data_IF_471094632850
#
_entry.id   IF_471094632850
#
_cell.length_a   1.000
_cell.length_b   1.000
_cell.length_c   1.000
_cell.angle_alpha   90.00
_cell.angle_beta   90.00
_cell.angle_gamma   90.00
#
_symmetry.space_group_name_H-M   'P 1'
#
loop_
_entity.id
_entity.type
_entity.pdbx_description
1 polymer ?
#
# COMPACT_ATOMS: atom_id res chain seq x y z
N UNK A 1 30.34 -3.50 32.39
CA UNK A 1 31.23 -3.59 30.77
C UNK A 1 30.57 -5.39 29.86
N UNK A 2 29.61 -5.07 29.35
CA UNK A 2 28.53 -6.07 29.05
C UNK A 2 28.66 -5.83 27.74
N UNK A 3 29.81 -6.91 26.76
CA UNK A 3 29.85 -7.34 25.38
C UNK A 3 28.39 -6.82 24.56
N UNK A 4 29.51 -6.38 23.23
CA UNK A 4 27.97 -5.76 22.14
C UNK A 4 28.11 -6.88 21.11
N UNK A 5 28.46 -7.83 21.63
CA UNK A 5 28.57 -9.25 20.57
C UNK A 5 27.92 -10.09 20.79
N UNK A 6 26.66 -9.91 21.80
CA UNK A 6 25.69 -11.55 21.59
C UNK A 6 24.93 -11.02 20.23
N UNK A 7 25.10 -12.19 19.63
CA UNK A 7 24.17 -12.51 18.27
C UNK A 7 22.85 -12.77 18.68
N UNK A 8 22.30 -12.79 19.52
CA UNK A 8 20.70 -12.59 19.79
C UNK A 8 20.41 -10.87 20.25
N UNK A 9 20.92 -10.29 20.29
CA UNK A 9 21.25 -8.82 20.59
C UNK A 9 21.35 -7.89 19.21
N UNK A 10 21.53 -8.90 18.31
CA UNK A 10 22.15 -8.04 17.17
C UNK A 10 21.15 -8.71 15.96
N UNK A 11 20.70 -10.12 16.55
CA UNK A 11 19.39 -10.16 15.54
C UNK A 11 18.33 -9.34 15.77
N UNK A 12 18.01 -9.14 17.22
CA UNK A 12 17.09 -7.84 17.65
C UNK A 12 16.97 -6.77 17.36
N UNK A 13 18.18 -5.87 16.91
CA UNK A 13 18.50 -4.40 16.33
C UNK A 13 18.34 -4.46 14.91
N UNK A 14 18.57 -5.68 14.40
CA UNK A 14 18.27 -5.96 13.24
C UNK A 14 16.76 -5.77 12.67
N UNK A 15 16.28 -6.72 13.39
CA UNK A 15 14.45 -6.95 13.07
C UNK A 15 13.86 -5.74 13.69
N UNK A 16 14.30 -5.11 14.79
CA UNK A 16 13.50 -3.58 15.17
C UNK A 16 13.90 -2.22 14.40
N UNK A 17 15.08 -2.98 13.34
CA UNK A 17 15.32 -1.86 12.39
C UNK A 17 14.79 -1.94 11.19
N UNK A 18 14.37 -3.70 10.48
CA UNK A 18 13.42 -3.82 9.46
C UNK A 18 12.27 -3.29 9.97
N UNK A 19 11.82 -3.43 11.26
CA UNK A 19 10.27 -3.34 11.19
C UNK A 19 10.14 -1.18 11.31
N UNK A 20 11.02 -0.88 12.07
CA UNK A 20 11.18 0.26 11.86
C UNK A 20 11.08 1.49 10.92
N UNK A 21 11.50 0.41 9.74
CA UNK A 21 12.00 0.62 7.96
C UNK A 21 10.46 0.49 7.32
N UNK A 22 9.74 -0.96 8.00
CA UNK A 22 8.67 -0.94 7.16
C UNK A 22 7.55 0.09 7.85
N UNK A 23 7.33 0.48 9.30
CA UNK A 23 6.65 1.21 9.89
C UNK A 23 6.96 2.18 9.19
N UNK A 24 7.99 2.93 9.02
CA UNK A 24 8.52 4.71 8.46
C UNK A 24 8.04 4.38 6.84
N UNK A 25 7.97 3.63 6.15
CA UNK A 25 7.87 3.08 4.84
C UNK A 25 5.57 3.15 4.61
N UNK A 26 5.26 2.80 6.01
CA UNK A 26 4.06 2.75 6.28
C UNK A 26 3.31 3.93 6.25
N UNK A 27 3.96 4.80 7.63
CA UNK A 27 3.74 5.80 8.03
C UNK A 27 3.50 7.10 6.63
N UNK A 28 4.66 7.13 5.87
CA UNK A 28 4.19 7.55 4.66
C UNK A 28 3.74 7.14 2.96
N UNK A 29 2.78 5.90 3.25
CA UNK A 29 1.66 5.33 2.82
C UNK A 29 0.82 5.92 3.41
N UNK A 30 0.37 6.42 4.79
CA UNK A 30 -1.04 6.83 5.55
C UNK A 30 -0.95 8.26 4.86
N UNK A 31 -1.86 8.89 4.57
CA UNK A 31 -1.38 10.29 4.22
C UNK A 31 -2.36 11.09 5.18
N UNK A 32 -1.22 11.92 5.79
CA UNK A 32 -1.50 13.33 6.67
C UNK A 32 -2.52 13.74 7.09
N UNK A 33 -3.73 13.12 6.15
CA UNK A 33 -4.87 13.81 6.34
C UNK A 33 -6.16 12.89 6.65
N UNK A 34 -5.95 12.42 7.82
CA UNK A 34 -7.10 12.09 8.46
C UNK A 34 -8.31 13.49 9.09
N UNK A 35 -9.53 13.73 8.57
CA UNK A 35 -10.36 14.14 9.62
C UNK A 35 -10.12 14.35 10.87
N UNK A 36 -10.18 15.52 11.17
CA UNK A 36 -10.55 15.59 12.94
C UNK A 36 -11.37 14.77 13.40
N UNK A 37 -12.42 13.60 12.78
CA UNK A 37 -13.14 12.93 12.87
C UNK A 37 -12.06 11.47 13.04
N UNK A 38 -11.45 11.38 14.02
CA UNK A 38 -10.24 10.16 13.50
C UNK A 38 -11.05 9.47 15.03
N UNK A 39 -12.08 8.52 14.89
CA UNK A 39 -12.56 7.65 16.35
C UNK A 39 -11.54 7.60 17.41
N UNK A 40 -11.55 7.72 18.59
CA UNK A 40 -10.74 6.93 19.57
C UNK A 40 -10.31 5.40 19.30
N UNK A 41 -9.00 4.87 19.73
CA UNK A 41 -8.90 3.58 20.00
C UNK A 41 -9.94 2.90 20.24
N UNK A 42 -10.33 2.53 19.82
CA UNK A 42 -11.26 1.22 20.13
C UNK A 42 -12.77 1.49 19.48
N UNK A 43 -13.31 2.66 18.69
CA UNK A 43 -14.54 2.87 18.86
C UNK A 43 -14.82 2.88 17.03
N UNK A 44 -15.74 1.79 16.49
CA UNK A 44 -16.04 1.45 15.41
C UNK A 44 -16.92 2.86 14.71
N UNK A 45 -16.15 2.86 13.99
CA UNK A 45 -16.55 4.02 12.31
C UNK A 45 -17.61 3.62 11.90
N UNK A 46 -18.56 4.08 11.36
CA UNK A 46 -19.36 3.67 9.90
C UNK A 46 -19.49 4.79 9.10
N UNK A 47 -19.09 4.73 8.11
CA UNK A 47 -19.45 5.47 6.86
C UNK A 47 -19.35 5.19 5.19
N UNK A 48 -19.71 5.79 4.40
CA UNK A 48 -20.17 5.06 3.09
C UNK A 48 -18.95 5.64 2.62
N UNK A 49 -17.80 4.82 1.74
CA UNK A 49 -17.19 4.89 1.14
C UNK A 49 -17.01 4.07 -0.43
N UNK A 50 -15.70 4.21 -1.04
CA UNK A 50 -15.88 2.86 -2.16
C UNK A 50 -14.31 1.91 -2.15
N UNK A 51 -14.20 1.34 -2.26
CA UNK A 51 -12.80 0.30 -2.73
C UNK A 51 -12.62 0.45 -4.15
N UNK A 52 -11.03 0.20 -4.21
CA UNK A 52 -11.06 0.23 -5.94
C UNK A 52 -10.14 -1.25 -5.49
N UNK A 53 -9.94 -2.79 -6.35
CA UNK A 53 -9.53 -3.63 -6.42
C UNK A 53 -9.11 -3.73 -7.57
N UNK A 54 -7.09 -3.34 -7.63
CA UNK A 54 -6.29 -3.68 -9.30
C UNK A 54 -5.37 -4.77 -9.54
N UNK A 55 -5.68 -5.78 -10.32
CA UNK A 55 -5.10 -7.17 -10.59
C UNK A 55 -4.18 -6.84 -12.44
N UNK A 56 -2.42 -7.15 -11.98
CA UNK A 56 -2.57 -7.34 -13.36
C UNK A 56 -2.75 -8.53 -14.38
N UNK A 57 -3.73 -8.42 -15.28
CA UNK A 57 -3.72 -9.56 -16.45
C UNK A 57 -2.80 -9.98 -16.71
N UNK A 58 -3.16 -12.06 -16.86
CA UNK A 58 -1.97 -13.12 -17.05
C UNK A 58 -0.71 -12.78 -16.43
N UNK A 59 -0.97 -12.45 -14.97
CA UNK A 59 0.55 -12.27 -14.19
C UNK A 59 1.01 -14.20 -14.23
N UNK A 60 -0.08 -14.53 -14.34
CA UNK A 60 0.64 -16.24 -14.44
C UNK A 60 1.20 -16.67 -15.35
N UNK A 61 1.00 -16.53 -16.43
CA UNK A 61 1.49 -16.31 -17.84
C UNK A 61 3.20 -15.16 -17.78
N UNK A 62 2.73 -14.23 -17.61
CA UNK A 62 4.08 -13.30 -17.52
C UNK A 62 5.36 -13.81 -16.08
N UNK A 63 4.69 -14.73 -15.56
CA UNK A 63 5.38 -15.66 -14.29
C UNK A 63 6.94 -16.53 -14.82
N UNK A 64 5.45 -17.76 -15.85
CA UNK A 64 6.01 -18.20 -16.45
C UNK A 64 7.19 -18.61 -17.39
N UNK A 65 6.47 -17.04 -18.47
CA UNK A 65 7.68 -16.81 -19.21
C UNK A 65 8.72 -16.25 -18.98
N UNK A 66 8.82 -15.81 -17.99
CA UNK A 66 10.42 -14.97 -17.15
C UNK A 66 10.85 -16.06 -16.02
N UNK A 67 10.55 -17.91 -15.83
CA UNK A 67 10.91 -18.22 -14.72
C UNK A 67 12.39 -18.20 -14.32
N UNK A 68 13.24 -17.88 -15.36
CA UNK A 68 14.48 -18.03 -14.92
C UNK A 68 15.11 -16.59 -14.93
N UNK A 69 14.18 -15.26 -14.98
CA UNK A 69 14.81 -13.91 -14.87
C UNK A 69 13.24 -13.18 -14.44
N UNK A 70 13.28 -13.90 -12.88
CA UNK A 70 12.77 -13.12 -11.61
C UNK A 70 12.95 -11.80 -11.46
N UNK A 71 14.28 -11.00 -11.98
CA UNK A 71 14.15 -9.67 -11.71
C UNK A 71 13.97 -8.96 -12.61
N UNK A 72 13.21 -9.32 -13.65
CA UNK A 72 12.47 -8.65 -14.92
C UNK A 72 11.13 -8.99 -14.72
N UNK A 73 10.53 -9.70 -13.96
CA UNK A 73 9.11 -9.46 -13.39
C UNK A 73 8.95 -8.63 -12.47
N UNK A 74 9.58 -8.89 -10.97
CA UNK A 74 9.49 -7.79 -10.24
C UNK A 74 9.52 -6.31 -11.12
N UNK A 75 10.18 -5.73 -11.62
CA UNK A 75 10.64 -4.58 -12.55
C UNK A 75 9.45 -4.31 -13.00
N UNK A 76 8.66 -5.09 -13.86
CA UNK A 76 7.06 -5.21 -14.31
C UNK A 76 6.23 -4.66 -13.43
N UNK A 77 6.09 -5.69 -12.18
CA UNK A 77 4.65 -5.18 -11.70
C UNK A 77 5.26 -4.26 -11.00
N UNK A 78 6.33 -3.44 -10.46
CA UNK A 78 6.65 -2.46 -9.97
C UNK A 78 6.24 -0.70 -10.59
N UNK A 79 6.51 -1.48 -11.72
CA UNK A 79 6.61 -0.41 -13.31
C UNK A 79 4.68 0.19 -13.07
N UNK A 80 4.28 -1.12 -13.16
CA UNK A 80 2.83 -1.34 -13.17
C UNK A 80 1.92 -0.72 -11.89
N UNK A 81 2.21 -1.06 -10.57
CA UNK A 81 1.72 -0.80 -9.43
C UNK A 81 2.55 0.82 -8.90
N UNK A 82 3.34 1.42 -9.93
CA UNK A 82 3.88 2.95 -9.67
C UNK A 82 2.42 3.66 -10.38
N UNK A 83 2.17 2.88 -11.80
CA UNK A 83 1.13 3.77 -12.52
C UNK A 83 -0.41 3.98 -11.23
N UNK A 84 -0.71 2.73 -11.22
CA UNK A 84 -2.17 2.85 -9.91
C UNK A 84 -1.76 3.46 -8.93
N UNK A 85 -0.62 3.41 -8.40
CA UNK A 85 -0.60 4.28 -6.78
C UNK A 85 -0.62 6.00 -7.30
N UNK A 86 -0.05 6.37 -8.45
CA UNK A 86 -0.22 7.23 -9.22
C UNK A 86 -1.82 7.71 -9.28
N UNK A 87 -2.44 7.14 -10.09
CA UNK A 87 -3.60 6.98 -10.19
C UNK A 87 -4.43 7.34 -8.96
N UNK A 88 -4.53 6.15 -8.13
CA UNK A 88 -5.43 6.45 -7.03
C UNK A 88 -4.76 7.48 -6.28
N UNK A 89 -3.60 8.42 -6.03
CA UNK A 89 -3.21 9.08 -5.24
C UNK A 89 -3.25 10.50 -5.71
N UNK A 90 -3.42 10.87 -7.42
CA UNK A 90 -4.24 12.38 -7.88
C UNK A 90 -5.66 12.02 -8.35
N UNK A 91 -6.05 10.95 -8.12
CA UNK A 91 -7.90 11.45 -7.49
C UNK A 91 -8.33 11.24 -6.37
N UNK A 92 -7.38 11.22 -5.31
CA UNK A 92 -7.79 11.81 -3.87
C UNK A 92 -7.97 10.41 -2.78
N UNK A 93 -7.33 9.25 -3.43
CA UNK A 93 -7.90 7.85 -3.11
C UNK A 93 -6.64 7.64 -1.92
N UNK A 94 -6.44 6.46 -1.23
CA UNK A 94 -5.63 6.33 -0.19
C UNK A 94 -5.16 4.72 -0.45
N UNK A 95 -4.06 4.24 -0.72
CA UNK A 95 -3.58 3.07 -0.80
C UNK A 95 -3.33 2.15 0.29
N UNK A 96 -4.34 1.10 0.68
CA UNK A 96 -4.42 0.48 1.89
C UNK A 96 -3.35 -0.47 1.89
N UNK A 97 -2.96 -1.33 1.25
CA UNK A 97 -2.23 -2.63 1.07
C UNK A 97 -1.99 -2.90 -0.78
N UNK A 98 -0.95 -3.42 -0.76
CA UNK A 98 -0.44 -4.25 -2.05
C UNK A 98 -1.14 -5.64 -1.96
N UNK A 99 -1.44 -6.33 -2.82
CA UNK A 99 -2.51 -7.61 -2.70
C UNK A 99 -1.46 -8.31 -3.76
N UNK A 100 -0.56 -8.87 -4.09
CA UNK A 100 -0.19 -9.84 -4.84
C UNK A 100 0.71 -8.86 -6.27
N UNK A 101 0.11 -8.90 -7.50
CA UNK A 101 0.36 -8.15 -8.30
C UNK A 101 -0.42 -6.68 -8.87
N UNK A 102 -1.13 -6.35 -7.58
CA UNK A 102 -2.42 -5.50 -7.42
C UNK A 102 -2.31 -4.35 -6.60
N UNK A 103 -3.29 -3.88 -6.11
CA UNK A 103 -3.28 -3.35 -5.06
C UNK A 103 -4.99 -2.84 -4.63
N UNK A 104 -4.95 -2.54 -3.42
CA UNK A 104 -6.44 -1.93 -2.70
C UNK A 104 -6.40 -0.63 -2.00
N UNK A 105 -7.21 0.15 -2.90
CA UNK A 105 -7.41 1.28 -2.18
C UNK A 105 -8.73 1.84 -1.52
N UNK A 106 -9.01 2.54 -1.10
CA UNK A 106 -9.97 3.37 -0.48
C UNK A 106 -10.37 5.13 -0.74
N UNK A 107 -11.82 5.51 -1.43
CA UNK A 107 -11.93 6.81 -1.68
C UNK A 107 -12.88 6.65 -0.47
N UNK A 108 -13.16 8.09 0.25
CA UNK A 108 -13.96 8.45 1.29
C UNK A 108 -13.54 7.60 3.00
N UNK A 109 -12.88 6.41 2.65
CA UNK A 109 -12.80 5.46 4.12
C UNK A 109 -12.36 6.09 5.10
N UNK A 110 -11.19 7.49 5.16
CA UNK A 110 -10.21 8.17 5.90
C UNK A 110 -10.48 9.55 6.02
N UNK A 111 -10.95 10.21 5.06
CA UNK A 111 -11.32 11.53 4.74
C UNK A 111 -12.72 11.45 4.64
N UNK A 112 -13.58 12.82 4.68
CA UNK A 112 -14.82 12.96 4.10
C UNK A 112 -14.60 13.11 2.86
N UNK A 113 -15.50 12.22 1.36
CA UNK A 113 -15.17 13.15 0.11
C UNK A 113 -16.67 11.83 -0.42
N UNK A 114 -17.52 13.66 -0.77
CA UNK A 114 -18.82 13.23 -1.20
C UNK A 114 -18.77 12.50 -2.83
N UNK A 115 -17.84 12.84 -3.18
CA UNK A 115 -17.73 12.71 -4.69
C UNK A 115 -16.51 11.21 -4.85
N UNK A 116 -16.52 10.09 -3.41
CA UNK A 116 -15.89 9.27 -3.25
C UNK A 116 -15.90 8.18 -4.91
N UNK A 117 -17.28 8.12 -5.03
CA UNK A 117 -17.46 7.21 -6.11
C UNK A 117 -16.87 7.44 -7.76
N UNK A 118 -17.23 8.95 -8.24
CA UNK A 118 -16.28 9.21 -8.58
C UNK A 118 -15.08 9.52 -9.09
N UNK A 119 -14.64 9.48 -7.93
CA UNK A 119 -12.95 9.56 -7.66
C UNK A 119 -12.65 8.10 -8.08
N UNK A 120 -12.84 7.10 -7.10
CA UNK A 120 -12.90 6.21 -7.55
C UNK A 120 -12.79 5.33 -9.02
N UNK A 121 -13.87 5.53 -10.03
CA UNK A 121 -13.72 5.50 -11.06
C UNK A 121 -12.80 6.48 -12.01
N UNK A 122 -12.34 7.41 -11.31
CA UNK A 122 -11.47 8.18 -12.48
C UNK A 122 -10.14 7.76 -12.04
N UNK A 123 -9.82 7.27 -10.76
CA UNK A 123 -8.53 6.64 -10.92
C UNK A 123 -8.62 5.07 -11.53
N UNK A 124 -9.41 4.53 -11.35
CA UNK A 124 -9.05 3.20 -12.41
C UNK A 124 -9.18 3.76 -13.75
N UNK A 125 -9.56 4.71 -14.26
CA UNK A 125 -9.49 4.86 -15.94
C UNK A 125 -7.70 5.65 -16.27
N UNK A 126 -7.34 5.66 -14.56
CA UNK A 126 -5.80 6.17 -15.03
C UNK A 126 -4.87 5.29 -14.72
N UNK A 127 -5.48 3.89 -14.24
CA UNK A 127 -4.62 2.41 -14.12
C UNK A 127 -4.27 2.02 -15.77
#
# INVERSE_FOLDING_TARGET
>A
MQSTDDPQVLLFARDLARLNRLRRAYERLVPARLDTETPGVGEALVRDSTALFTDLRHFTRLMEGFADDPATVLRIVNEHLAVAVNAVTRCGGVVEKFVGDGLLATFGARTTQPDHRERAVAAAMGV
#
